data_IF_699868816914
#
_entry.id   IF_699868816914
#
_cell.length_a   1.000
_cell.length_b   1.000
_cell.length_c   1.000
_cell.angle_alpha   90.00
_cell.angle_beta   90.00
_cell.angle_gamma   90.00
#
_symmetry.space_group_name_H-M   'P 1'
#
loop_
_entity.id
_entity.type
_entity.pdbx_description
1 polymer ?
#
# COMPACT_ATOMS: atom_id res chain seq x y z
N UNK A 1 15.98 9.61 -17.56
CA UNK A 1 15.49 7.94 -17.86
C UNK A 1 15.29 7.29 -16.20
N UNK A 2 15.75 6.79 -15.68
CA UNK A 2 15.23 6.14 -14.48
C UNK A 2 14.43 6.33 -13.76
N UNK A 3 14.62 7.79 -13.55
CA UNK A 3 13.18 8.42 -12.92
C UNK A 3 11.84 7.92 -13.49
N UNK A 4 12.28 8.74 -14.69
CA UNK A 4 11.03 8.53 -15.72
C UNK A 4 10.41 6.89 -16.03
N UNK A 5 11.19 6.11 -16.18
CA UNK A 5 10.90 4.66 -16.55
C UNK A 5 10.17 4.16 -14.93
N UNK A 6 10.61 5.00 -13.77
CA UNK A 6 9.85 4.47 -12.96
C UNK A 6 8.33 4.69 -12.72
N UNK A 7 8.13 6.43 -13.15
CA UNK A 7 7.22 7.15 -12.95
C UNK A 7 6.27 6.52 -14.04
N UNK A 8 6.67 6.05 -15.15
CA UNK A 8 5.86 5.41 -16.20
C UNK A 8 5.59 3.49 -16.13
N UNK A 9 5.84 3.55 -14.80
CA UNK A 9 5.84 1.68 -14.34
C UNK A 9 6.46 1.16 -15.47
N UNK A 10 7.43 1.50 -16.35
CA UNK A 10 8.58 0.61 -17.08
C UNK A 10 9.01 -0.25 -16.11
N UNK A 11 9.57 -1.13 -15.38
CA UNK A 11 9.75 -1.28 -14.43
C UNK A 11 10.94 -1.86 -14.55
N UNK A 12 11.22 -2.52 -16.14
CA UNK A 12 12.32 -3.03 -15.99
C UNK A 12 13.50 -2.43 -16.78
N UNK A 13 13.31 -1.21 -17.28
CA UNK A 13 14.10 -0.19 -17.90
C UNK A 13 14.62 0.95 -16.66
N UNK A 14 13.53 0.71 -15.66
CA UNK A 14 14.17 1.03 -14.29
C UNK A 14 14.82 0.65 -13.34
N UNK A 15 14.44 -0.59 -13.10
CA UNK A 15 16.28 -1.27 -13.03
C UNK A 15 17.55 -1.54 -13.19
N UNK A 16 17.33 -1.74 -14.77
CA UNK A 16 18.69 -1.85 -15.28
C UNK A 16 19.12 0.08 -14.85
N UNK A 17 18.37 1.04 -15.14
CA UNK A 17 18.97 2.23 -14.87
C UNK A 17 19.41 2.63 -13.40
N UNK A 18 18.74 2.35 -12.64
CA UNK A 18 18.87 2.10 -11.18
C UNK A 18 19.85 1.48 -10.78
N UNK A 19 20.29 0.39 -11.43
CA UNK A 19 21.37 -0.46 -10.98
C UNK A 19 22.60 0.37 -11.29
N UNK A 20 22.47 0.93 -12.26
CA UNK A 20 24.14 1.58 -12.99
C UNK A 20 24.00 2.72 -11.86
N UNK A 21 23.01 3.59 -12.00
CA UNK A 21 23.12 4.48 -10.97
C UNK A 21 23.78 4.71 -9.47
N UNK A 22 23.19 3.02 -9.08
CA UNK A 22 23.56 2.82 -7.48
C UNK A 22 25.81 2.71 -7.53
N UNK A 23 25.99 2.31 -8.55
CA UNK A 23 27.55 2.00 -8.80
C UNK A 23 27.92 3.05 -8.76
N UNK A 24 27.55 4.43 -9.78
CA UNK A 24 28.36 5.85 -9.21
C UNK A 24 28.17 6.44 -8.09
N UNK A 25 26.69 6.25 -7.63
CA UNK A 25 26.19 7.56 -7.01
C UNK A 25 25.06 6.83 -5.88
N UNK A 26 26.21 5.73 -4.94
CA UNK A 26 25.09 5.05 -4.23
C UNK A 26 24.52 5.63 -3.39
N UNK A 27 22.58 6.09 -2.86
CA UNK A 27 22.01 6.89 -1.92
C UNK A 27 20.46 5.78 -1.47
N UNK A 28 20.25 5.70 -0.59
CA UNK A 28 19.44 5.58 -0.11
C UNK A 28 17.80 5.30 -1.03
N UNK A 29 17.71 6.74 -1.29
CA UNK A 29 16.52 6.65 -2.66
C UNK A 29 16.61 6.03 -3.53
N UNK A 30 18.25 5.92 -4.45
CA UNK A 30 18.09 4.85 -5.28
C UNK A 30 17.91 3.19 -5.03
N UNK A 31 18.39 3.09 -4.15
CA UNK A 31 18.10 2.00 -3.57
C UNK A 31 17.16 1.54 -3.34
N UNK A 32 15.67 2.30 -2.60
CA UNK A 32 14.75 2.36 -2.67
C UNK A 32 13.81 1.84 -3.64
N UNK A 33 13.95 3.15 -4.90
CA UNK A 33 13.58 2.98 -5.74
C UNK A 33 14.01 1.67 -7.03
N UNK A 34 14.79 1.26 -6.49
CA UNK A 34 15.44 -0.11 -7.48
C UNK A 34 14.70 -1.14 -6.43
N UNK A 35 14.52 -1.32 -5.16
CA UNK A 35 13.92 -2.09 -4.86
C UNK A 35 12.30 -1.87 -5.01
N UNK A 36 11.55 -1.05 -5.21
CA UNK A 36 10.60 -0.77 -5.77
C UNK A 36 10.17 -1.44 -6.86
N UNK A 37 10.90 -0.82 -7.83
CA UNK A 37 10.61 -1.24 -9.60
C UNK A 37 11.06 -2.71 -9.71
N UNK A 38 12.38 -3.68 -8.89
CA UNK A 38 11.78 -5.12 -8.56
C UNK A 38 10.77 -5.79 -8.03
N UNK A 39 10.50 -5.38 -6.94
CA UNK A 39 8.94 -5.86 -6.13
C UNK A 39 7.84 -5.97 -6.64
N UNK A 40 7.36 -4.31 -8.10
CA UNK A 40 6.75 -4.33 -9.01
C UNK A 40 6.68 -5.30 -10.30
N UNK A 41 7.79 -5.07 -10.77
CA UNK A 41 8.58 -6.38 -11.95
C UNK A 41 7.55 -7.77 -11.50
N UNK A 42 8.49 -8.13 -10.07
CA UNK A 42 7.93 -9.51 -9.38
C UNK A 42 6.52 -10.20 -9.82
N UNK A 43 5.42 -8.67 -9.57
CA UNK A 43 4.04 -9.09 -9.91
C UNK A 43 3.88 -9.41 -11.38
N UNK A 44 4.42 -8.61 -12.10
CA UNK A 44 4.35 -8.47 -13.86
C UNK A 44 4.87 -10.20 -14.37
N UNK A 45 5.73 -10.94 -13.42
CA UNK A 45 5.83 -12.26 -14.46
C UNK A 45 5.68 -13.18 -13.81
N UNK A 46 5.41 -14.44 -14.52
CA UNK A 46 5.28 -15.35 -14.00
C UNK A 46 6.54 -15.91 -12.51
N UNK A 47 5.28 -16.70 -11.92
CA UNK A 47 6.02 -17.34 -10.40
C UNK A 47 7.77 -17.82 -10.52
N UNK A 48 7.80 -18.14 -11.54
CA UNK A 48 9.25 -19.01 -11.65
C UNK A 48 10.09 -17.74 -11.87
N UNK A 49 9.41 -17.00 -12.94
CA UNK A 49 10.65 -15.46 -12.78
C UNK A 49 10.74 -14.23 -12.22
N UNK A 50 9.65 -14.67 -11.28
CA UNK A 50 9.38 -13.46 -10.07
C UNK A 50 10.87 -13.63 -8.84
N UNK A 51 11.37 -14.73 -8.79
CA UNK A 51 12.39 -14.84 -7.68
C UNK A 51 13.28 -14.14 -8.04
N UNK A 52 14.27 -13.61 -8.81
CA UNK A 52 15.17 -12.68 -9.19
C UNK A 52 15.19 -11.45 -8.89
N UNK A 53 13.53 -10.73 -8.96
CA UNK A 53 13.42 -9.88 -8.88
C UNK A 53 12.83 -9.89 -7.21
N UNK A 54 12.22 -10.69 -6.68
CA UNK A 54 11.85 -10.52 -4.92
C UNK A 54 13.54 -10.05 -4.36
N UNK A 55 14.26 -10.92 -4.83
CA UNK A 55 15.84 -11.40 -4.25
C UNK A 55 16.19 -9.90 -4.06
N UNK A 56 16.12 -9.24 -5.27
CA UNK A 56 16.77 -8.23 -5.79
C UNK A 56 15.99 -6.36 -4.87
N UNK A 57 14.73 -6.89 -4.69
CA UNK A 57 13.49 -6.03 -4.07
C UNK A 57 14.16 -6.06 -2.42
N UNK A 58 14.30 -7.33 -2.02
CA UNK A 58 15.04 -7.04 -0.08
C UNK A 58 16.19 -6.66 -0.30
N UNK A 59 16.86 -7.08 -1.48
CA UNK A 59 18.42 -6.43 -1.12
C UNK A 59 18.22 -4.98 -0.88
N UNK A 60 17.93 -4.25 -2.03
CA UNK A 60 17.91 -2.91 -2.33
C UNK A 60 16.90 -2.60 -1.74
N UNK A 61 15.93 -2.54 -0.69
CA UNK A 61 15.11 -2.07 0.50
C UNK A 61 15.70 -2.30 1.63
N UNK A 62 16.76 -3.11 2.15
CA UNK A 62 17.11 -3.57 2.82
C UNK A 62 18.71 -1.93 2.92
N UNK A 63 18.94 -2.38 1.87
CA UNK A 63 20.55 -1.40 1.48
C UNK A 63 19.56 0.26 2.19
N UNK A 64 18.78 0.33 1.42
CA UNK A 64 18.12 2.10 1.43
C UNK A 64 17.78 1.93 3.21
N UNK A 65 16.74 0.98 3.79
CA UNK A 65 16.92 0.96 5.09
C UNK A 65 17.93 1.26 5.89
N UNK A 66 19.35 0.48 6.12
CA UNK A 66 20.28 0.86 6.52
C UNK A 66 21.21 2.08 6.04
N UNK A 67 20.38 2.65 5.02
CA UNK A 67 21.35 3.94 4.81
C UNK A 67 20.55 5.67 5.57
N UNK A 68 19.52 4.81 5.86
CA UNK A 68 18.27 5.75 6.38
C UNK A 68 17.19 4.87 7.22
N UNK A 69 18.08 4.81 8.52
CA UNK A 69 16.98 3.77 9.29
C UNK A 69 15.98 4.54 9.87
N UNK A 70 15.39 6.01 9.75
CA UNK A 70 14.50 6.33 10.44
C UNK A 70 13.75 6.97 9.47
N UNK A 71 13.54 6.12 7.66
CA UNK A 71 13.18 6.69 7.02
C UNK A 71 11.06 5.52 7.11
N UNK A 72 10.63 6.01 7.55
CA UNK A 72 9.45 5.26 7.74
C UNK A 72 8.92 4.28 6.23
N UNK A 73 9.10 5.11 5.04
CA UNK A 73 9.10 4.49 4.10
C UNK A 73 9.33 3.28 3.47
N UNK A 74 10.80 3.53 3.58
CA UNK A 74 11.92 2.23 3.06
C UNK A 74 11.43 1.10 4.59
N UNK A 75 11.34 1.28 5.80
CA UNK A 75 10.55 0.45 6.80
C UNK A 75 9.58 -0.15 6.78
N UNK A 76 8.59 0.61 6.02
CA UNK A 76 7.15 -0.01 6.16
C UNK A 76 7.18 -0.96 4.05
N UNK A 77 8.06 -0.80 3.69
CA UNK A 77 8.55 -1.85 2.51
C UNK A 77 8.94 -2.86 3.13
N UNK A 78 10.41 -2.67 3.89
CA UNK A 78 11.16 -3.89 4.23
C UNK A 78 10.19 -4.91 5.24
N UNK A 79 9.10 -4.17 5.86
CA UNK A 79 7.67 -4.95 6.78
C UNK A 79 7.10 -5.56 5.64
N UNK A 80 6.74 -5.07 4.42
CA UNK A 80 6.07 -6.08 3.84
C UNK A 80 6.31 -7.37 2.79
N UNK A 81 7.65 -6.69 2.37
CA UNK A 81 8.72 -7.42 1.43
C UNK A 81 9.19 -8.94 2.55
N UNK A 82 9.43 -8.84 3.63
CA UNK A 82 9.92 -10.14 4.76
C UNK A 82 8.61 -10.84 5.44
N UNK A 83 7.37 -9.88 5.31
CA UNK A 83 6.26 -10.92 5.83
C UNK A 83 5.42 -11.68 4.59
N UNK A 84 5.51 -10.95 3.33
CA UNK A 84 4.97 -11.94 1.58
C UNK A 84 5.56 -12.30 1.24
N UNK A 85 7.55 -12.67 1.45
CA UNK A 85 8.01 -13.78 0.83
C UNK A 85 8.15 -14.58 1.01
N UNK A 86 7.70 -16.00 0.63
CA UNK A 86 8.10 -16.96 1.43
C UNK A 86 9.63 -17.53 1.66
N UNK A 87 9.29 -18.24 3.15
CA UNK A 87 10.52 -18.21 3.93
C UNK A 87 11.56 -18.91 2.90
N UNK A 88 11.39 -19.84 1.94
CA UNK A 88 12.51 -20.58 0.89
C UNK A 88 13.01 -19.73 0.54
N UNK A 89 12.70 -18.63 0.41
CA UNK A 89 12.97 -17.46 -0.52
C UNK A 89 13.41 -16.10 0.09
N UNK A 90 13.20 -16.49 1.44
CA UNK A 90 14.32 -15.59 2.84
C UNK A 90 13.13 -14.77 3.39
N UNK A 91 11.82 -14.82 3.17
CA UNK A 91 11.08 -14.02 4.36
C UNK A 91 11.12 -14.65 5.69
N UNK A 92 10.73 -13.42 6.21
CA UNK A 92 11.18 -13.53 7.93
C UNK A 92 10.01 -12.95 8.68
N UNK A 93 9.09 -13.85 8.59
CA UNK A 93 7.83 -12.71 9.68
C UNK A 93 8.12 -12.34 10.79
N UNK A 94 8.94 -13.08 11.49
CA UNK A 94 9.45 -12.28 13.05
C UNK A 94 10.61 -11.38 12.61
N UNK A 95 11.53 -11.34 11.91
CA UNK A 95 12.08 -10.15 11.26
C UNK A 95 11.63 -9.05 10.86
N UNK A 96 9.82 -9.23 10.24
CA UNK A 96 8.46 -7.93 10.38
C UNK A 96 7.92 -7.40 11.35
N UNK A 97 7.91 -8.44 11.86
CA UNK A 97 7.56 -8.04 13.38
C UNK A 97 8.53 -7.23 14.31
N UNK A 98 9.54 -7.28 14.08
CA UNK A 98 10.85 -6.61 15.03
C UNK A 98 11.00 -5.47 14.41
N UNK A 99 10.29 -5.09 13.03
CA UNK A 99 10.51 -3.73 12.16
C UNK A 99 9.48 -3.22 12.71
N UNK A 100 8.25 -3.71 12.85
CA UNK A 100 7.01 -3.02 13.28
C UNK A 100 6.94 -2.15 14.53
N UNK A 101 7.83 -2.78 15.64
CA UNK A 101 8.03 -2.00 16.91
C UNK A 101 9.12 -0.61 16.60
N UNK A 102 10.21 -0.71 15.73
CA UNK A 102 10.76 0.11 14.89
C UNK A 102 10.06 1.49 14.07
N UNK A 103 9.17 0.98 13.46
CA UNK A 103 8.75 1.96 12.74
C UNK A 103 6.97 2.41 13.69
N UNK A 104 7.00 1.97 15.08
CA UNK A 104 6.46 2.03 15.41
C UNK A 104 6.68 3.50 17.00
N UNK A 105 7.98 2.97 16.52
CA UNK A 105 8.53 4.17 17.93
C UNK A 105 8.76 5.76 16.65
N UNK A 106 9.12 5.69 15.51
CA UNK A 106 9.37 6.69 14.16
C UNK A 106 7.55 7.06 14.05
N UNK A 107 7.05 6.23 13.92
CA UNK A 107 5.10 6.78 13.19
C UNK A 107 4.23 5.98 14.03
N UNK A 108 3.89 5.68 15.19
CA UNK A 108 2.94 5.45 16.13
C UNK A 108 1.99 4.66 14.76
N UNK A 109 0.99 5.97 14.16
CA UNK A 109 -0.17 5.13 13.47
C UNK A 109 0.51 4.61 12.46
N UNK A 110 1.56 4.40 11.58
CA UNK A 110 2.00 3.21 10.62
C UNK A 110 2.68 2.32 10.93
N UNK A 111 2.92 2.57 12.70
CA UNK A 111 3.40 1.10 13.38
C UNK A 111 1.96 0.11 13.15
N UNK A 112 1.43 0.82 13.95
CA UNK A 112 0.01 0.30 14.15
C UNK A 112 -1.12 -0.41 13.20
N UNK A 113 -1.02 0.19 11.61
CA UNK A 113 -1.51 -0.18 10.84
C UNK A 113 -0.78 -1.42 10.31
N UNK A 114 0.87 -1.08 10.00
CA UNK A 114 1.50 -2.72 9.78
C UNK A 114 1.44 -3.58 10.54
N UNK A 115 1.23 -3.28 12.01
CA UNK A 115 0.61 -4.49 12.81
C UNK A 115 -0.61 -5.51 12.72
N UNK A 116 -1.69 -4.30 12.62
CA UNK A 116 -2.59 -5.11 11.90
C UNK A 116 -2.56 -5.91 10.25
N UNK A 117 -2.16 -4.68 9.44
CA UNK A 117 -1.30 -5.92 8.37
C UNK A 117 -0.87 -6.88 8.47
N UNK A 118 0.25 -7.34 9.51
CA UNK A 118 0.80 -8.33 10.07
C UNK A 118 -0.56 -9.51 10.23
N UNK A 119 -1.29 -9.39 11.39
CA UNK A 119 -2.37 -9.91 11.52
C UNK A 119 -3.31 -10.22 10.28
N UNK A 120 -3.44 -9.20 9.31
CA UNK A 120 -4.18 -9.47 8.21
C UNK A 120 -3.67 -11.11 7.76
N UNK A 121 -2.34 -11.18 7.29
CA UNK A 121 -1.36 -12.11 6.77
C UNK A 121 -1.87 -13.34 7.42
N UNK A 122 -1.55 -13.37 8.78
CA UNK A 122 -1.85 -14.15 9.75
C UNK A 122 -3.14 -14.60 9.57
N UNK A 123 -4.18 -14.44 9.09
CA UNK A 123 -5.40 -14.73 9.22
C UNK A 123 -6.42 -14.02 10.55
N UNK A 124 -5.81 -13.10 11.42
CA UNK A 124 -6.33 -13.29 12.97
C UNK A 124 -6.74 -11.34 12.50
N UNK A 125 -8.14 -11.66 12.10
CA UNK A 125 -9.00 -10.74 11.67
C UNK A 125 -9.22 -10.01 12.35
N UNK A 126 -9.78 -10.12 13.73
CA UNK A 126 -10.18 -9.66 15.22
C UNK A 126 -9.06 -8.82 15.39
N UNK A 127 -7.65 -9.37 15.34
CA UNK A 127 -6.52 -8.58 16.15
C UNK A 127 -6.04 -7.17 15.15
N UNK A 128 -6.45 -7.70 13.95
CA UNK A 128 -5.80 -6.58 12.66
C UNK A 128 -6.98 -5.58 12.86
N UNK A 129 -8.86 -5.81 13.24
CA UNK A 129 -9.46 -5.08 13.50
C UNK A 129 -8.68 -3.81 14.52
N UNK A 130 -8.67 -4.67 15.75
CA UNK A 130 -8.21 -3.91 16.75
C UNK A 130 -7.16 -2.54 16.63
N UNK A 131 -5.98 -3.13 15.94
CA UNK A 131 -4.70 -2.64 15.72
C UNK A 131 -4.75 -1.41 14.89
N UNK A 132 -6.06 -1.64 13.26
CA UNK A 132 -6.83 -0.82 12.91
C UNK A 132 -7.25 0.37 13.58
N UNK A 133 -8.37 0.21 15.02
CA UNK A 133 -9.25 0.97 15.47
C UNK A 133 -7.98 2.05 16.36
N UNK A 134 -7.14 1.06 17.03
CA UNK A 134 -6.03 2.30 17.65
C UNK A 134 -5.63 3.12 16.81
N UNK A 135 -5.13 2.82 15.25
CA UNK A 135 -4.46 3.72 14.65
C UNK A 135 -5.15 4.54 14.04
N UNK A 136 -6.49 4.74 13.78
CA UNK A 136 -7.68 5.56 13.68
C UNK A 136 -7.71 6.34 14.26
N UNK A 137 -8.00 6.28 15.96
CA UNK A 137 -8.21 7.15 17.08
C UNK A 137 -6.70 7.80 17.37
N UNK A 138 -5.64 7.32 17.17
CA UNK A 138 -4.47 8.18 17.14
C UNK A 138 -4.51 9.16 16.33
N UNK A 139 -4.76 9.14 15.16
CA UNK A 139 -5.16 10.07 13.82
C UNK A 139 -5.91 10.81 14.31
N UNK A 140 -7.09 10.43 14.71
CA UNK A 140 -8.02 11.61 15.46
C UNK A 140 -7.82 12.48 16.26
N UNK A 141 -6.91 12.09 17.11
CA UNK A 141 -6.36 12.68 18.22
C UNK A 141 -5.52 13.62 18.05
N UNK A 142 -4.42 13.48 17.25
CA UNK A 142 -3.17 14.09 16.71
C UNK A 142 -3.59 14.86 15.71
N UNK A 143 -4.43 15.01 14.69
CA UNK A 143 -5.03 15.61 13.57
C UNK A 143 -6.09 16.72 13.63
N UNK A 144 -6.26 17.67 13.83
CA UNK A 144 -7.63 18.71 13.71
C UNK A 144 -8.66 18.09 13.02
N UNK A 145 -7.87 18.23 11.63
CA UNK A 145 -9.14 17.08 10.42
C UNK A 145 -8.23 16.43 9.89
N UNK A 146 -9.10 15.59 8.94
CA UNK A 146 -8.50 14.83 8.18
C UNK A 146 -7.72 15.24 6.76
N UNK A 147 -7.63 16.41 6.64
CA UNK A 147 -7.23 16.89 5.45
C UNK A 147 -5.73 17.51 5.79
N UNK A 148 -5.78 17.90 7.35
CA UNK A 148 -4.44 18.13 7.35
C UNK A 148 -3.80 16.85 7.48
N UNK A 149 -4.24 16.07 7.98
CA UNK A 149 -3.53 14.61 8.16
C UNK A 149 -3.53 14.27 6.72
N UNK A 150 -4.00 14.22 5.58
CA UNK A 150 -3.55 13.90 4.19
C UNK A 150 -2.37 14.94 3.52
N UNK A 151 -2.55 15.76 3.85
CA UNK A 151 -1.51 16.93 3.54
C UNK A 151 -0.20 16.95 3.42
N UNK A 152 -0.16 16.40 5.01
CA UNK A 152 0.78 15.83 5.90
C UNK A 152 1.43 14.67 5.07
N UNK A 153 0.95 13.56 5.03
CA UNK A 153 0.72 12.28 4.65
C UNK A 153 1.43 11.51 3.13
N UNK A 154 2.45 10.94 2.39
CA UNK A 154 1.67 10.17 1.79
C UNK A 154 0.74 9.65 1.21
N UNK A 155 0.77 9.47 -0.34
CA UNK A 155 -1.23 9.34 -1.31
C UNK A 155 -0.83 7.72 -0.64
N UNK A 156 0.19 6.42 -0.88
CA UNK A 156 -0.19 5.27 -0.65
C UNK A 156 -0.45 5.32 0.56
N UNK A 157 -0.26 5.83 1.70
CA UNK A 157 -0.84 5.70 3.07
C UNK A 157 -2.25 6.06 3.25
N UNK A 158 -2.87 7.12 2.34
CA UNK A 158 -3.83 7.68 2.78
C UNK A 158 -5.11 6.44 1.90
N UNK A 159 -4.34 5.90 0.80
CA UNK A 159 -4.94 4.74 -0.10
C UNK A 159 -5.25 3.80 0.83
N UNK A 160 -4.33 3.09 1.59
CA UNK A 160 -4.02 1.88 2.52
C UNK A 160 -5.09 2.06 3.75
N UNK A 161 -5.74 3.50 4.08
CA UNK A 161 -6.45 3.25 5.65
C UNK A 161 -7.58 3.48 4.63
N UNK A 162 -8.31 3.94 3.40
CA UNK A 162 -9.33 3.91 3.01
C UNK A 162 -9.48 2.24 2.71
N UNK A 163 -8.23 1.75 2.22
CA UNK A 163 -8.78 0.17 1.68
C UNK A 163 -9.15 -0.76 3.02
N UNK A 164 -8.10 -0.48 4.36
CA UNK A 164 -8.39 -0.85 5.24
C UNK A 164 -10.15 -0.53 6.23
N UNK A 165 -10.54 0.20 5.95
CA UNK A 165 -11.78 0.83 6.12
C UNK A 165 -12.63 -0.13 5.39
N UNK A 166 -12.53 -0.02 4.15
CA UNK A 166 -13.78 -0.95 3.43
C UNK A 166 -13.45 -2.08 3.37
N UNK A 167 -12.40 -2.89 3.89
CA UNK A 167 -12.40 -4.55 4.26
C UNK A 167 -12.32 -4.93 5.44
N UNK A 168 -12.25 -3.85 6.86
CA UNK A 168 -12.82 -3.96 8.30
C UNK A 168 -13.99 -3.65 8.61
N UNK A 169 -14.23 -2.86 7.55
CA UNK A 169 -16.31 -2.09 8.43
C UNK A 169 -15.97 -1.26 9.13
N UNK A 170 -14.75 -0.21 9.19
CA UNK A 170 -14.79 0.43 10.33
C UNK A 170 -14.30 1.80 10.59
N UNK A 171 -14.42 2.79 10.95
CA UNK A 171 -13.87 4.42 10.92
C UNK A 171 -14.82 4.46 9.34
N UNK A 172 -15.59 4.46 9.21
CA UNK A 172 -16.60 4.70 7.63
C UNK A 172 -16.34 6.34 7.34
N UNK A 173 -16.33 6.99 8.01
CA UNK A 173 -16.03 8.67 7.40
C UNK A 173 -14.50 8.90 7.41
N UNK A 174 -13.53 8.82 8.35
CA UNK A 174 -12.22 8.62 7.63
C UNK A 174 -12.03 7.71 6.46
N UNK A 175 -12.25 6.87 6.06
CA UNK A 175 -12.31 5.97 4.56
C UNK A 175 -12.82 6.70 3.66
N UNK A 176 -14.22 6.77 3.50
CA UNK A 176 -14.81 7.68 2.91
C UNK A 176 -13.93 9.40 1.82
N UNK A 177 -13.36 9.75 3.27
CA UNK A 177 -12.91 11.24 3.07
C UNK A 177 -11.06 10.72 2.72
N UNK A 178 -10.58 9.55 3.33
CA UNK A 178 -9.15 9.27 2.47
C UNK A 178 -9.57 9.04 1.01
N UNK A 179 -10.17 8.08 0.68
CA UNK A 179 -10.56 7.77 -0.69
C UNK A 179 -11.22 8.97 -1.59
N UNK A 180 -11.59 9.90 -1.24
CA UNK A 180 -11.87 10.98 -1.83
C UNK A 180 -10.97 11.88 -1.71
N UNK A 181 -10.04 11.40 -1.40
CA UNK A 181 -9.03 13.16 -0.87
C UNK A 181 -7.98 11.88 -2.06
N UNK A 182 -7.90 10.88 -2.03
CA UNK A 182 -7.00 10.05 -3.15
C UNK A 182 -7.65 10.12 -4.48
N UNK A 183 -9.07 10.13 -4.64
CA UNK A 183 -9.50 9.93 -6.09
C UNK A 183 -9.82 11.44 -6.43
N UNK A 184 -9.86 13.16 -5.87
CA UNK A 184 -9.96 14.42 -6.22
C UNK A 184 -8.27 14.52 -6.60
N UNK A 185 -7.25 14.08 -6.12
CA UNK A 185 -6.01 14.33 -6.48
C UNK A 185 -5.59 13.05 -6.96
N UNK A 186 -6.02 12.55 -7.66
CA UNK A 186 -5.28 11.72 -8.15
C UNK A 186 -4.36 11.67 -9.62
N UNK A 187 -3.17 11.26 -9.25
CA UNK A 187 -1.87 11.33 -10.16
C UNK A 187 -2.00 10.21 -11.20
N UNK A 188 -1.20 10.24 -12.07
CA UNK A 188 -0.63 8.92 -13.13
C UNK A 188 -0.01 8.17 -12.32
N UNK A 189 0.83 8.72 -11.01
CA UNK A 189 2.34 8.92 -10.65
C UNK A 189 1.81 7.75 -9.04
N UNK A 190 0.67 7.91 -9.28
CA UNK A 190 0.09 7.04 -7.74
C UNK A 190 0.61 5.24 -8.17
N UNK A 191 0.84 4.47 -7.17
CA UNK A 191 0.72 3.23 -6.88
C UNK A 191 -0.35 2.28 -7.05
N UNK A 192 -1.65 2.70 -6.52
CA UNK A 192 -2.95 2.54 -6.98
C UNK A 192 -4.36 2.77 -8.10
N UNK A 193 -4.35 2.20 -8.75
CA UNK A 193 -5.45 2.35 -9.34
C UNK A 193 -6.80 2.85 -8.89
N UNK A 194 -7.11 4.27 -9.64
CA UNK A 194 -8.07 5.29 -9.46
C UNK A 194 -9.81 4.02 -9.04
N UNK A 195 -9.78 3.27 -10.59
CA UNK A 195 -10.78 2.51 -10.12
C UNK A 195 -11.06 1.43 -9.18
N UNK A 196 -9.59 1.10 -8.61
CA UNK A 196 -9.84 0.43 -7.02
C UNK A 196 -10.37 1.60 -5.64
N UNK A 197 -9.89 2.81 -6.05
CA UNK A 197 -10.56 3.66 -4.88
C UNK A 197 -11.93 3.74 -4.82
N UNK A 198 -12.42 3.83 -6.10
CA UNK A 198 -14.31 4.18 -6.24
C UNK A 198 -14.76 2.59 -6.25
N UNK A 199 -13.75 1.08 -6.25
CA UNK A 199 -14.39 0.03 -5.58
C UNK A 199 -14.63 -0.09 -3.71
N UNK A 200 -13.39 0.44 -3.33
CA UNK A 200 -13.39 0.63 -2.09
C UNK A 200 -14.43 1.62 -1.27
N UNK A 201 -14.63 2.84 -1.81
CA UNK A 201 -15.49 3.41 -2.25
C UNK A 201 -17.33 2.96 -1.87
N UNK A 202 -17.59 2.07 -2.88
CA UNK A 202 -18.95 1.37 -3.22
C UNK A 202 -18.86 0.51 -2.16
N UNK A 203 -17.89 -0.34 -1.40
CA UNK A 203 -17.91 -1.36 -0.72
C UNK A 203 -18.34 -0.67 0.80
N UNK A 204 -18.06 0.19 1.51
CA UNK A 204 -17.78 1.55 2.03
C UNK A 204 -19.27 1.79 2.01
N UNK A 205 -19.31 2.43 0.99
CA UNK A 205 -21.18 2.88 1.05
C UNK A 205 -22.07 2.19 0.89
N UNK A 206 -21.57 0.72 0.69
CA UNK A 206 -23.03 -0.80 0.84
C UNK A 206 -23.02 -1.25 1.78
N UNK A 207 -21.96 -1.33 2.98
CA UNK A 207 -21.66 -1.52 4.28
C UNK A 207 -22.89 -0.49 4.87
N UNK A 208 -23.08 0.75 4.58
CA UNK A 208 -24.12 1.56 5.05
C UNK A 208 -25.44 1.81 4.63
N UNK A 209 -25.70 0.50 4.04
CA UNK A 209 -27.02 0.42 3.20
C UNK A 209 -27.23 1.86 2.05
N UNK A 210 -26.40 2.76 1.65
CA UNK A 210 -26.49 3.73 0.92
C UNK A 210 -26.42 3.13 -0.44
N UNK A 211 -27.03 2.12 -0.82
CA UNK A 211 -27.21 1.68 -2.06
C UNK A 211 -26.85 2.57 -3.39
N UNK A 212 -27.58 3.68 -3.45
CA UNK A 212 -27.23 4.70 -4.61
C UNK A 212 -25.85 5.11 -4.79
N UNK A 213 -25.22 5.75 -3.49
CA UNK A 213 -23.83 6.09 -3.83
C UNK A 213 -22.60 4.53 -3.73
N UNK A 214 -23.32 3.79 -3.32
CA UNK A 214 -22.36 2.00 -3.39
C UNK A 214 -22.71 2.14 -5.45
N UNK A 215 -23.80 2.31 -5.98
CA UNK A 215 -23.83 2.09 -7.16
C UNK A 215 -22.84 2.53 -8.26
N UNK A 216 -23.45 4.14 -7.59
CA UNK A 216 -22.30 4.99 -8.82
C UNK A 216 -20.56 5.30 -8.70
N UNK A 217 -20.58 4.55 -7.66
CA UNK A 217 -19.04 4.43 -7.45
C UNK A 217 -18.54 3.39 -7.86
N UNK A 218 -19.41 1.86 -8.00
CA UNK A 218 -18.89 1.30 -8.43
C UNK A 218 -18.89 1.19 -10.21
N UNK A 219 -19.61 1.90 -10.85
CA UNK A 219 -20.45 1.75 -12.07
C UNK A 219 -18.59 3.24 -12.25
N UNK A 220 -18.03 3.65 -11.65
CA UNK A 220 -16.98 4.43 -11.58
C UNK A 220 -16.06 3.56 -11.72
N UNK A 221 -15.81 2.87 -11.05
CA UNK A 221 -14.89 1.65 -11.03
C UNK A 221 -14.59 0.70 -12.34
N UNK A 222 -16.05 0.28 -12.14
CA UNK A 222 -16.20 -0.49 -14.12
C UNK A 222 -15.91 0.53 -15.16
N UNK A 223 -16.08 1.40 -15.48
CA UNK A 223 -15.79 2.50 -16.28
C UNK A 223 -14.65 2.81 -16.45
N UNK A 224 -13.56 2.31 -16.03
CA UNK A 224 -11.90 2.97 -15.49
C UNK A 224 -11.56 1.61 -16.10
N UNK A 225 -12.27 0.41 -15.14
CA UNK A 225 -11.37 -0.77 -15.48
C UNK A 225 -12.67 -1.81 -15.97
N UNK A 226 -13.52 -1.93 -17.01
CA UNK A 226 -14.35 -2.69 -17.59
C UNK A 226 -14.23 -4.40 -16.99
N UNK A 227 -13.02 -4.83 -16.77
CA UNK A 227 -12.26 -6.32 -16.75
C UNK A 227 -11.88 -6.37 -14.80
N UNK A 228 -12.02 -5.40 -14.07
CA UNK A 228 -11.91 -5.46 -13.10
C UNK A 228 -13.07 -6.48 -12.13
N UNK A 229 -12.25 -7.71 -12.24
CA UNK A 229 -13.14 -8.77 -11.84
C UNK A 229 -14.20 -8.92 -10.35
N UNK A 230 -12.89 -8.15 -9.50
CA UNK A 230 -13.51 -8.35 -7.92
C UNK A 230 -14.80 -7.05 -7.75
N UNK A 231 -14.75 -6.15 -8.68
CA UNK A 231 -16.13 -5.46 -9.21
C UNK A 231 -17.12 -5.65 -9.63
N UNK A 232 -16.66 -6.45 -10.56
CA UNK A 232 -17.81 -7.56 -11.38
C UNK A 232 -18.69 -8.78 -10.19
N UNK A 233 -18.03 -9.03 -9.50
CA UNK A 233 -18.21 -10.36 -8.83
C UNK A 233 -19.16 -9.69 -7.70
N UNK A 234 -18.66 -8.43 -7.14
CA UNK A 234 -19.10 -7.75 -6.27
C UNK A 234 -20.46 -7.11 -6.86
N UNK A 235 -20.89 -6.42 -7.78
CA UNK A 235 -21.84 -6.17 -8.28
C UNK A 235 -22.76 -7.33 -8.92
N UNK A 236 -22.44 -8.49 -9.40
CA UNK A 236 -23.01 -9.45 -9.61
C UNK A 236 -24.07 -10.00 -7.92
N UNK A 237 -22.92 -9.82 -6.66
CA UNK A 237 -23.40 -10.81 -5.74
C UNK A 237 -24.56 -9.82 -4.89
N UNK A 238 -24.29 -8.28 -5.09
CA UNK A 238 -25.01 -7.79 -4.40
C UNK A 238 -26.19 -7.00 -5.42
N UNK A 239 -26.25 -7.29 -6.89
CA UNK A 239 -27.36 -6.70 -7.48
C UNK A 239 -27.36 -5.39 -8.11
N UNK A 240 -25.89 -4.72 -7.72
CA UNK A 240 -26.12 -3.34 -8.13
C UNK A 240 -25.74 -2.90 -9.25
#
# INVERSE_FOLDING_TARGET
>A
IASLSYYYKDWETAISFYEKIIIENPSAKYYFKLGVSAARKSLEVSRFFSVPYLVKAKRSVLKAHRMAPKNPKYLKLLIKLFAEIPTILGGNKEFAKKKVDELYIIDPIQGLILEGYLNDIDKYSSAAKSKYELAFDLLENKYQSYENFFEENDRDLIFEIGSVVANHEISSNLGIAALKFYANTYDFMDNYPLATAYYHLSRIYFSHQDLNSSSEYLAKSLKLNPKFQIALDFQKKHQL
#
